data_IF_789389126219
#
_entry.id   IF_789389126219
#
_cell.length_a   1.000
_cell.length_b   1.000
_cell.length_c   1.000
_cell.angle_alpha   90.00
_cell.angle_beta   90.00
_cell.angle_gamma   90.00
#
_symmetry.space_group_name_H-M   'P 1'
#
loop_
_entity.id
_entity.type
_entity.pdbx_description
1 polymer ?
#
# COMPACT_ATOMS: atom_id res chain seq x y z
N UNK A 1 -29.03 21.30 35.33
CA UNK A 1 -28.37 20.00 35.65
C UNK A 1 -28.65 18.58 34.77
N UNK A 2 -30.10 18.42 34.26
CA UNK A 2 -30.20 16.94 33.41
C UNK A 2 -29.71 17.47 32.27
N UNK A 3 -29.88 18.82 31.25
CA UNK A 3 -29.21 19.22 30.17
C UNK A 3 -27.34 18.62 30.36
N UNK A 4 -27.17 19.18 31.09
CA UNK A 4 -25.25 19.21 31.08
C UNK A 4 -24.92 17.93 31.24
N UNK A 5 -26.00 16.57 32.10
CA UNK A 5 -25.53 15.05 32.06
C UNK A 5 -25.45 14.93 30.46
N UNK A 6 -26.76 14.98 30.00
CA UNK A 6 -27.44 14.63 28.67
C UNK A 6 -26.09 14.75 27.27
N UNK A 7 -25.49 16.14 27.96
CA UNK A 7 -24.29 16.56 26.55
C UNK A 7 -23.08 15.69 26.90
N UNK A 8 -22.95 15.83 28.07
CA UNK A 8 -21.48 14.63 28.86
C UNK A 8 -21.34 13.69 28.01
N UNK A 9 -22.79 12.91 28.70
CA UNK A 9 -22.59 11.51 27.70
C UNK A 9 -22.41 11.28 25.98
N UNK A 10 -23.11 12.49 25.63
CA UNK A 10 -23.00 12.72 24.26
C UNK A 10 -21.70 12.73 23.80
N UNK A 11 -20.91 13.49 24.39
CA UNK A 11 -19.56 13.37 24.18
C UNK A 11 -18.72 12.31 24.30
N UNK A 12 -18.92 11.83 25.74
CA UNK A 12 -18.26 10.31 25.61
C UNK A 12 -18.82 8.99 24.66
N UNK A 13 -19.90 9.08 24.43
CA UNK A 13 -20.52 8.10 23.32
C UNK A 13 -19.41 8.44 21.82
N UNK A 14 -19.46 9.93 21.46
CA UNK A 14 -19.04 10.35 20.13
C UNK A 14 -17.04 10.02 20.14
N UNK A 15 -16.67 10.13 21.81
CA UNK A 15 -15.43 9.96 21.65
C UNK A 15 -15.33 8.47 21.54
N UNK A 16 -15.80 7.47 22.22
CA UNK A 16 -15.75 6.44 22.43
C UNK A 16 -16.05 6.12 20.95
N UNK A 17 -16.74 6.31 20.30
CA UNK A 17 -16.51 5.87 18.57
C UNK A 17 -15.46 6.11 17.72
N UNK A 18 -14.96 7.34 17.67
CA UNK A 18 -13.97 7.87 17.30
C UNK A 18 -12.51 7.19 17.44
N UNK A 19 -12.40 6.91 18.64
CA UNK A 19 -11.68 5.97 19.19
C UNK A 19 -11.71 4.29 18.83
N UNK A 20 -12.63 3.87 18.58
CA UNK A 20 -13.10 2.78 18.18
C UNK A 20 -13.08 2.30 16.58
N UNK A 21 -13.30 3.23 15.51
CA UNK A 21 -13.03 3.64 14.44
C UNK A 21 -11.55 4.03 13.91
N UNK A 22 -10.41 4.32 14.77
CA UNK A 22 -8.72 4.46 14.76
C UNK A 22 -8.50 3.06 14.86
N UNK A 23 -9.17 2.82 16.44
CA UNK A 23 -8.61 1.58 17.15
C UNK A 23 -8.49 0.37 16.03
N UNK A 24 -9.45 0.20 15.45
CA UNK A 24 -10.14 -0.80 14.56
C UNK A 24 -9.19 -0.52 12.68
N UNK A 25 -9.12 0.37 12.66
CA UNK A 25 -8.38 0.90 11.53
C UNK A 25 -7.55 -0.05 11.13
N UNK A 26 -7.28 -1.08 9.13
CA UNK A 26 -6.54 -1.57 9.62
C UNK A 26 -4.76 -1.47 9.13
N UNK A 27 -4.43 -0.26 8.82
CA UNK A 27 -3.24 0.59 8.94
C UNK A 27 -3.04 0.31 10.48
N UNK A 28 -3.88 0.58 11.58
CA UNK A 28 -3.52 0.64 12.98
C UNK A 28 -2.91 -0.52 13.39
N UNK A 29 -3.85 -1.81 12.78
CA UNK A 29 -3.67 -3.27 13.04
C UNK A 29 -2.13 -3.37 12.27
N UNK A 30 -1.91 -3.07 10.83
CA UNK A 30 -0.81 -3.61 10.43
C UNK A 30 0.53 -3.18 11.46
N UNK A 31 0.30 -1.95 12.22
CA UNK A 31 1.23 -1.57 12.63
C UNK A 31 2.00 -1.74 13.89
N UNK A 32 0.43 -2.07 14.70
CA UNK A 32 0.50 -2.65 15.82
C UNK A 32 1.12 -4.58 15.59
N UNK A 33 0.95 -4.98 14.76
CA UNK A 33 1.57 -5.77 14.51
C UNK A 33 3.22 -6.19 14.12
N UNK A 34 3.63 -5.08 13.08
CA UNK A 34 4.62 -5.37 13.16
C UNK A 34 5.30 -4.43 13.94
N UNK A 35 5.18 -3.53 15.18
CA UNK A 35 5.83 -3.13 16.09
C UNK A 35 5.80 -4.58 16.85
N UNK A 36 5.57 -5.40 17.28
CA UNK A 36 5.71 -6.86 18.28
C UNK A 36 6.54 -8.06 17.60
N UNK A 37 7.28 -7.78 16.51
CA UNK A 37 8.14 -7.89 15.50
C UNK A 37 9.28 -7.12 15.89
N UNK A 38 10.45 -8.74 16.08
CA UNK A 38 11.58 -7.64 16.27
C UNK A 38 12.57 -6.98 14.47
N UNK A 39 13.22 -6.33 13.91
CA UNK A 39 13.84 -6.08 13.07
C UNK A 39 14.72 -7.46 12.91
N UNK A 40 14.66 -8.25 11.91
CA UNK A 40 15.79 -9.24 11.34
C UNK A 40 16.70 -8.75 10.29
N UNK A 41 18.02 -9.49 10.33
CA UNK A 41 18.67 -9.11 9.07
C UNK A 41 18.42 -10.16 8.34
N UNK A 42 18.93 -10.14 7.17
CA UNK A 42 18.48 -11.11 5.91
C UNK A 42 19.27 -12.29 6.50
N UNK A 43 21.04 -12.05 6.42
CA UNK A 43 21.20 -13.61 7.19
C UNK A 43 21.34 -14.32 8.23
N UNK A 44 20.33 -13.58 9.67
CA UNK A 44 19.85 -14.04 10.54
C UNK A 44 18.27 -14.82 10.29
N UNK A 45 17.65 -14.75 8.89
CA UNK A 45 16.62 -15.44 8.95
C UNK A 45 16.93 -17.25 9.23
N UNK A 46 15.55 -17.56 10.02
CA UNK A 46 15.26 -18.61 10.18
C UNK A 46 14.39 -19.41 9.71
N UNK A 47 14.38 -20.48 8.94
CA UNK A 47 13.20 -21.11 8.32
C UNK A 47 11.92 -21.20 9.50
N UNK A 48 11.06 -21.28 8.71
CA UNK A 48 9.21 -21.52 9.14
C UNK A 48 9.39 -20.32 10.34
N UNK A 49 9.96 -18.97 10.49
CA UNK A 49 10.00 -17.79 11.48
C UNK A 49 8.82 -16.90 10.90
N UNK A 50 8.22 -16.15 11.81
CA UNK A 50 7.42 -14.93 11.06
C UNK A 50 8.27 -13.92 11.30
N UNK A 51 9.44 -13.31 10.35
CA UNK A 51 10.41 -12.62 10.54
C UNK A 51 9.56 -11.34 9.56
N UNK A 52 10.20 -9.85 10.89
CA UNK A 52 10.06 -8.49 9.79
C UNK A 52 11.33 -8.17 9.37
N UNK A 53 11.29 -7.66 7.80
CA UNK A 53 12.58 -7.19 7.39
C UNK A 53 12.45 -5.80 6.86
N UNK A 54 13.49 -4.71 6.40
CA UNK A 54 13.34 -3.51 6.43
C UNK A 54 14.47 -3.29 5.06
N UNK A 55 14.34 -3.31 4.30
CA UNK A 55 15.47 -2.83 2.93
C UNK A 55 14.51 -2.34 1.91
N UNK A 56 14.75 -2.03 0.66
CA UNK A 56 15.16 -1.64 -1.10
C UNK A 56 13.98 -2.28 -1.51
N UNK A 57 13.11 -2.38 -1.76
CA UNK A 57 12.02 -2.85 -3.14
C UNK A 57 12.80 -2.91 -4.61
N UNK A 58 13.23 -4.02 -5.26
CA UNK A 58 14.24 -4.63 -6.56
C UNK A 58 12.93 -5.10 -6.87
N UNK A 59 12.99 -4.94 -8.35
CA UNK A 59 12.12 -5.77 -9.25
C UNK A 59 13.12 -7.02 -9.17
N UNK A 60 12.43 -8.23 -9.84
CA UNK A 60 12.83 -9.44 -10.31
C UNK A 60 12.88 -9.57 -11.43
N UNK A 61 11.55 -8.85 -12.41
CA UNK A 61 11.24 -8.72 -13.85
C UNK A 61 11.54 -7.42 -14.55
N UNK A 62 10.63 -6.69 -15.11
CA UNK A 62 10.61 -5.78 -15.38
C UNK A 62 9.94 -5.16 -14.41
N UNK A 63 9.91 -3.89 -14.26
CA UNK A 63 8.90 -3.12 -12.92
C UNK A 63 7.70 -2.97 -13.63
N UNK A 64 6.86 -3.15 -13.08
CA UNK A 64 5.81 -2.05 -13.33
C UNK A 64 5.32 -0.65 -13.36
N UNK A 65 4.54 -0.12 -14.24
CA UNK A 65 4.58 1.28 -14.40
C UNK A 65 3.25 1.91 -14.12
N UNK A 66 3.13 2.68 -13.06
CA UNK A 66 2.12 3.07 -12.38
C UNK A 66 0.99 3.65 -13.58
N UNK A 67 0.14 3.97 -13.39
CA UNK A 67 -0.95 4.19 -14.39
C UNK A 67 -0.72 5.94 -14.52
N UNK A 68 -0.52 6.55 -13.79
CA UNK A 68 -0.69 8.40 -14.03
C UNK A 68 0.66 8.62 -14.05
N UNK A 69 1.74 8.65 -12.75
CA UNK A 69 2.54 8.34 -12.58
C UNK A 69 3.62 8.22 -13.62
N UNK A 70 3.65 6.89 -14.13
CA UNK A 70 4.60 6.28 -15.10
C UNK A 70 5.48 5.52 -14.38
N UNK A 71 5.91 5.81 -12.72
CA UNK A 71 7.35 5.68 -12.01
C UNK A 71 7.18 3.82 -12.42
N UNK A 72 8.32 3.57 -12.50
CA UNK A 72 9.31 2.14 -12.28
C UNK A 72 8.40 1.86 -10.56
N UNK A 73 7.79 0.48 -10.15
CA UNK A 73 7.21 0.10 -9.23
C UNK A 73 7.17 -1.45 -9.12
N UNK A 74 7.03 -1.89 -8.01
CA UNK A 74 7.10 -3.63 -7.91
C UNK A 74 5.41 -3.83 -7.69
N UNK A 75 4.92 -2.74 -7.05
CA UNK A 75 3.38 -2.73 -6.55
C UNK A 75 2.79 -1.42 -6.33
N UNK A 76 1.62 -0.90 -6.84
CA UNK A 76 0.91 0.07 -6.71
C UNK A 76 -0.44 -0.35 -6.60
N UNK A 77 -1.56 0.92 -6.15
CA UNK A 77 -2.53 0.71 -6.26
C UNK A 77 -3.17 2.17 -6.49
N UNK A 78 -4.29 1.96 -7.04
CA UNK A 78 -4.87 3.13 -7.50
C UNK A 78 -6.66 3.24 -7.38
N UNK A 79 -7.39 4.73 -7.39
CA UNK A 79 -8.51 4.99 -6.84
C UNK A 79 -8.40 6.32 -8.04
N UNK A 80 -10.00 5.80 -8.91
CA UNK A 80 -10.51 6.74 -9.81
C UNK A 80 -11.65 7.16 -9.05
N UNK A 81 -12.16 8.13 -8.63
CA UNK A 81 -13.76 8.83 -8.32
C UNK A 81 -13.97 9.64 -8.69
N UNK A 82 -15.45 9.94 -8.91
CA UNK A 82 -16.02 10.86 -9.12
C UNK A 82 -17.21 11.56 -8.14
N UNK A 83 -17.55 12.65 -8.16
CA UNK A 83 -18.09 13.29 -7.29
C UNK A 83 -19.20 13.29 -7.58
N UNK A 84 -20.20 12.98 -6.95
CA UNK A 84 -22.10 12.41 -6.97
C UNK A 84 -22.76 13.26 -5.83
N UNK A 85 -23.94 13.95 -6.68
CA UNK A 85 -24.63 15.17 -6.03
C UNK A 85 -25.54 14.24 -5.51
N UNK A 86 -26.36 14.03 -4.21
CA UNK A 86 -27.79 13.52 -4.23
C UNK A 86 -28.53 14.75 -3.34
N UNK A 87 -28.94 15.48 -4.14
CA UNK A 87 -29.74 16.53 -3.08
C UNK A 87 -28.42 17.51 -2.88
N UNK A 88 -29.07 17.96 -1.69
CA UNK A 88 -27.92 18.84 -0.57
C UNK A 88 -26.34 18.53 -0.36
N UNK A 89 -26.41 16.93 -0.75
CA UNK A 89 -24.84 16.21 0.30
C UNK A 89 -24.37 15.89 -1.31
N UNK A 90 -23.19 15.44 -1.09
CA UNK A 90 -22.26 14.86 -1.97
C UNK A 90 -21.17 14.11 -1.73
N UNK A 91 -21.28 12.81 -2.50
CA UNK A 91 -19.95 11.54 -1.71
C UNK A 91 -19.22 11.69 -2.97
N UNK A 92 -17.89 10.76 -2.93
CA UNK A 92 -16.89 10.39 -3.89
C UNK A 92 -17.61 8.69 -3.77
N UNK A 93 -17.77 8.60 -5.55
CA UNK A 93 -17.86 7.09 -5.91
C UNK A 93 -16.79 6.55 -6.67
N UNK A 94 -16.25 5.56 -6.30
CA UNK A 94 -15.32 4.93 -6.57
C UNK A 94 -16.02 4.42 -8.23
N UNK A 95 -15.18 4.61 -9.25
CA UNK A 95 -15.04 4.02 -10.93
C UNK A 95 -13.89 2.89 -11.09
N UNK A 96 -12.89 2.92 -10.57
CA UNK A 96 -12.48 2.47 -10.77
C UNK A 96 -11.14 1.90 -9.15
N UNK A 97 -10.70 0.88 -9.69
CA UNK A 97 -9.53 0.13 -8.48
C UNK A 97 -8.85 -0.62 -8.96
N UNK A 98 -7.68 -0.45 -9.18
CA UNK A 98 -6.85 -1.10 -9.17
C UNK A 98 -5.58 -1.34 -8.56
N UNK A 99 -4.88 -2.80 -8.70
CA UNK A 99 -3.69 -2.79 -7.66
C UNK A 99 -2.97 -4.44 -8.03
N UNK A 100 -2.20 -3.68 -8.64
CA UNK A 100 -1.13 -4.74 -9.03
C UNK A 100 0.04 -4.46 -8.31
N UNK A 101 0.80 -5.74 -8.10
CA UNK A 101 2.00 -6.25 -7.54
C UNK A 101 2.79 -7.79 -7.86
N UNK A 102 4.17 -7.30 -8.62
CA UNK A 102 4.64 -8.59 -9.13
C UNK A 102 5.70 -9.40 -7.62
N UNK A 103 6.16 -10.24 -8.13
CA UNK A 103 7.28 -10.40 -7.03
C UNK A 103 8.19 -9.72 -7.07
N UNK A 104 9.37 -9.57 -6.12
CA UNK A 104 10.19 -8.70 -5.92
C UNK A 104 10.86 -8.94 -4.49
N UNK A 105 12.66 -8.42 -4.45
CA UNK A 105 13.53 -8.66 -3.97
C UNK A 105 12.98 -7.46 -2.68
N UNK A 106 13.42 -7.93 -1.33
CA UNK A 106 14.26 -6.82 -0.25
C UNK A 106 15.61 -7.30 -0.25
N UNK A 107 16.33 -5.84 -1.04
CA UNK A 107 17.78 -6.14 -0.29
C UNK A 107 17.95 -4.84 0.80
N UNK A 108 18.90 -5.67 1.50
CA UNK A 108 19.60 -5.19 2.77
C UNK A 108 20.65 -5.58 3.24
N UNK A 109 21.62 -4.54 2.77
CA UNK A 109 23.15 -4.33 2.85
C UNK A 109 24.04 -5.26 1.78
N UNK A 110 23.43 -5.68 0.89
CA UNK A 110 23.96 -6.76 -0.33
C UNK A 110 23.26 -7.95 -0.50
N UNK A 111 22.58 -8.13 1.23
CA UNK A 111 21.62 -9.74 0.95
C UNK A 111 20.46 -9.28 0.60
N UNK A 112 19.35 -10.58 -0.48
CA UNK A 112 18.50 -10.21 -0.99
C UNK A 112 17.70 -11.31 -0.60
N UNK A 113 15.79 -10.66 -0.13
CA UNK A 113 14.90 -11.94 0.42
C UNK A 113 14.07 -11.77 -0.95
N UNK A 114 13.62 -12.27 -1.41
CA UNK A 114 12.85 -12.64 -2.56
C UNK A 114 10.52 -12.71 -1.65
N UNK A 115 10.35 -11.79 -2.10
CA UNK A 115 9.10 -11.58 -1.71
C UNK A 115 7.90 -12.39 -2.38
N UNK A 116 7.08 -12.91 -2.46
CA UNK A 116 5.63 -13.79 -2.92
C UNK A 116 4.67 -13.20 -2.25
N UNK A 117 3.67 -12.12 -3.05
CA UNK A 117 2.74 -11.44 -2.95
C UNK A 117 1.44 -12.26 -3.98
N UNK A 118 0.63 -12.67 -3.93
CA UNK A 118 -0.76 -13.24 -4.30
C UNK A 118 -1.89 -12.62 -4.44
N UNK A 119 -2.39 -12.17 -5.64
CA UNK A 119 -3.74 -11.67 -5.44
C UNK A 119 -4.71 -12.03 -5.30
N UNK A 120 -5.08 -13.66 -5.54
CA UNK A 120 -5.69 -14.51 -5.75
C UNK A 120 -5.38 -15.54 -5.85
N UNK A 121 -5.79 -16.27 -4.81
CA UNK A 121 -6.24 -15.97 -3.50
C UNK A 121 -5.28 -14.69 -2.80
N UNK A 122 -5.76 -13.55 -2.05
CA UNK A 122 -5.29 -12.20 -1.66
C UNK A 122 -4.14 -13.00 -0.31
N UNK A 123 -2.77 -13.14 -0.51
CA UNK A 123 -2.04 -13.81 0.64
C UNK A 123 -1.33 -12.59 1.08
N UNK A 124 -1.69 -11.04 1.04
CA UNK A 124 -0.53 -10.12 1.49
C UNK A 124 -2.01 -8.98 2.54
N UNK A 125 -0.92 -8.29 3.35
CA UNK A 125 -1.63 -7.19 3.89
C UNK A 125 -1.11 -5.96 3.18
N UNK A 126 -1.63 -4.90 3.29
CA UNK A 126 -0.79 -3.70 3.02
C UNK A 126 -0.99 -2.59 3.61
N UNK A 127 -0.28 -1.23 3.87
CA UNK A 127 -0.54 0.10 3.92
C UNK A 127 0.30 0.72 3.04
N UNK A 128 0.30 1.18 2.20
CA UNK A 128 0.74 1.96 1.64
C UNK A 128 0.36 3.54 1.55
N UNK A 129 1.22 4.79 1.96
CA UNK A 129 1.11 6.03 1.64
C UNK A 129 0.93 6.01 0.30
N UNK A 130 -0.05 7.44 0.28
CA UNK A 130 -0.82 7.83 -1.22
C UNK A 130 0.15 9.19 -1.33
N UNK A 131 1.03 8.59 -2.39
CA UNK A 131 1.95 9.25 -3.00
C UNK A 131 1.16 10.83 -3.70
N UNK A 132 0.65 10.54 -4.42
CA UNK A 132 0.31 11.40 -5.08
C UNK A 132 -1.83 11.53 -5.59
N UNK A 133 -1.97 12.51 -5.01
CA UNK A 133 -3.16 12.99 -5.28
C UNK A 133 -3.33 14.10 -6.46
N UNK A 134 -4.60 13.80 -7.39
CA UNK A 134 -4.83 14.17 -8.22
C UNK A 134 -6.60 15.12 -8.23
N UNK A 135 -6.81 15.96 -8.10
CA UNK A 135 -8.03 16.30 -8.35
C UNK A 135 -8.50 17.87 -9.03
N UNK A 136 -9.84 16.96 -10.04
CA UNK A 136 -10.41 17.49 -10.82
C UNK A 136 -11.73 18.59 -10.67
N UNK A 137 -11.82 19.38 -10.83
CA UNK A 137 -13.18 19.96 -9.89
C UNK A 137 -13.91 20.86 -11.03
N UNK A 138 -15.11 21.36 -11.20
CA UNK A 138 -15.64 21.93 -12.58
C UNK A 138 -15.01 23.05 -12.81
N UNK A 139 -14.58 23.52 -12.41
CA UNK A 139 -13.62 24.81 -13.00
C UNK A 139 -11.84 24.64 -12.97
N UNK A 140 -11.61 23.91 -13.08
CA UNK A 140 -10.00 23.36 -12.91
C UNK A 140 -9.32 22.60 -14.22
N UNK A 141 -8.51 23.62 -14.97
CA UNK A 141 -7.59 22.79 -15.87
C UNK A 141 -6.68 21.37 -15.39
N UNK A 142 -7.40 20.49 -16.42
CA UNK A 142 -6.66 19.25 -16.18
C UNK A 142 -5.24 18.92 -16.88
N UNK A 143 -4.45 18.08 -16.06
CA UNK A 143 -3.36 17.50 -16.53
C UNK A 143 -3.97 16.78 -17.98
N UNK A 144 -3.13 16.89 -19.08
CA UNK A 144 -3.35 16.11 -20.24
C UNK A 144 -3.32 14.39 -19.90
N UNK A 145 -2.26 14.33 -18.85
CA UNK A 145 -1.68 12.99 -18.56
C UNK A 145 -2.86 12.75 -17.81
N UNK A 146 -3.76 13.20 -17.24
CA UNK A 146 -4.99 12.61 -16.52
C UNK A 146 -6.43 12.31 -17.12
N UNK A 147 -6.39 13.54 -18.50
CA UNK A 147 -7.56 13.28 -19.50
C UNK A 147 -7.42 11.67 -20.23
N UNK A 148 -5.83 11.52 -20.70
CA UNK A 148 -5.50 10.59 -21.16
C UNK A 148 -5.61 9.08 -19.98
N UNK A 149 -5.33 9.48 -18.75
CA UNK A 149 -5.79 8.32 -18.18
C UNK A 149 -7.04 7.85 -17.90
N UNK A 150 -8.25 8.81 -17.98
CA UNK A 150 -9.74 8.61 -17.96
C UNK A 150 -9.71 8.31 -19.38
N UNK A 151 -9.46 8.48 -20.01
CA UNK A 151 -10.04 7.57 -21.85
C UNK A 151 -9.70 6.31 -21.78
N UNK A 152 -8.37 5.87 -21.36
CA UNK A 152 -7.77 4.84 -21.00
C UNK A 152 -8.73 3.87 -20.52
N UNK A 153 -9.30 4.01 -19.29
CA UNK A 153 -10.31 3.44 -18.47
C UNK A 153 -11.64 3.55 -19.21
N UNK A 154 -11.63 4.32 -20.27
CA UNK A 154 -13.22 4.37 -21.17
C UNK A 154 -13.83 5.48 -20.01
N UNK A 155 -13.89 6.34 -19.27
CA UNK A 155 -14.29 7.49 -18.34
C UNK A 155 -14.13 8.46 -18.94
N UNK A 156 -16.00 8.94 -19.07
CA UNK A 156 -15.62 10.30 -19.98
C UNK A 156 -15.48 11.70 -18.86
N UNK A 157 -14.58 12.41 -19.48
CA UNK A 157 -14.14 13.56 -18.47
C UNK A 157 -15.48 15.05 -18.48
N UNK A 158 -16.14 14.83 -19.55
CA UNK A 158 -17.54 15.75 -19.67
C UNK A 158 -18.40 15.56 -19.55
N UNK A 159 -19.72 15.96 -19.20
CA UNK A 159 -21.14 15.63 -18.85
C UNK A 159 -21.82 16.25 -20.39
N UNK A 160 -23.29 15.98 -20.61
CA UNK A 160 -24.48 15.93 -21.12
C UNK A 160 -24.54 17.60 -21.68
N UNK A 161 -24.04 18.26 -20.75
CA UNK A 161 -24.56 20.15 -21.61
C UNK A 161 -22.35 20.33 -21.27
N UNK A 162 -21.66 19.73 -21.22
CA UNK A 162 -19.88 20.17 -21.56
C UNK A 162 -19.54 20.49 -20.59
N UNK A 163 -20.07 20.77 -19.15
CA UNK A 163 -19.92 20.65 -17.69
C UNK A 163 -18.52 19.92 -17.55
N UNK A 164 -17.49 19.56 -17.14
CA UNK A 164 -16.29 18.85 -16.59
C UNK A 164 -16.98 18.55 -15.09
N UNK A 165 -16.99 16.70 -14.99
CA UNK A 165 -17.11 16.48 -14.11
C UNK A 165 -15.87 16.47 -13.38
N UNK A 166 -15.85 16.38 -11.59
CA UNK A 166 -15.19 16.54 -11.37
C UNK A 166 -14.78 14.65 -10.39
N UNK A 167 -13.24 14.53 -10.47
CA UNK A 167 -12.63 13.33 -9.99
C UNK A 167 -11.60 13.86 -9.18
N UNK A 168 -11.47 12.88 -8.30
CA UNK A 168 -10.61 12.03 -7.91
C UNK A 168 -9.49 11.10 -7.79
N UNK A 169 -8.31 11.18 -8.21
CA UNK A 169 -7.39 10.41 -8.48
C UNK A 169 -6.54 10.03 -7.01
N UNK A 170 -6.08 8.94 -6.40
CA UNK A 170 -5.41 8.37 -5.41
C UNK A 170 -4.40 7.44 -6.22
N UNK A 171 -3.23 7.49 -6.14
CA UNK A 171 -2.20 6.32 -6.09
C UNK A 171 -1.19 6.20 -5.16
N UNK A 172 -0.97 5.14 -5.08
CA UNK A 172 0.30 4.53 -3.75
C UNK A 172 1.02 3.91 -4.16
N UNK A 173 2.48 3.81 -4.43
CA UNK A 173 3.24 3.07 -5.28
C UNK A 173 4.30 2.85 -4.07
N UNK A 174 4.67 1.18 -3.87
CA UNK A 174 6.55 0.98 -3.80
C UNK A 174 7.39 1.16 -5.04
N UNK A 175 8.25 2.56 -5.11
CA UNK A 175 8.91 2.56 -6.33
C UNK A 175 10.12 1.52 -6.36
N UNK A 176 10.82 1.30 -7.20
CA UNK A 176 12.17 0.33 -7.45
C UNK A 176 13.11 0.98 -6.68
N UNK A 177 13.71 0.73 -5.76
CA UNK A 177 14.78 1.27 -4.53
C UNK A 177 14.26 1.55 -3.33
N UNK A 178 12.64 2.01 -3.21
CA UNK A 178 12.29 2.51 -2.59
C UNK A 178 12.26 1.66 -0.89
N UNK A 179 12.78 1.93 0.00
CA UNK A 179 12.38 1.48 1.57
C UNK A 179 11.55 1.67 2.23
N UNK A 180 11.16 0.14 2.43
CA UNK A 180 10.01 -0.75 2.87
C UNK A 180 9.74 -1.64 3.90
N UNK A 181 9.08 -1.81 4.49
CA UNK A 181 9.08 -3.22 5.38
C UNK A 181 8.21 -3.93 5.14
N UNK A 182 8.47 -5.12 5.79
CA UNK A 182 7.68 -6.68 4.97
C UNK A 182 8.27 -7.58 6.09
N UNK A 183 6.76 -7.84 6.49
CA UNK A 183 6.64 -9.30 7.30
C UNK A 183 6.22 -10.56 6.99
N UNK A 184 6.57 -11.84 6.93
CA UNK A 184 5.94 -12.73 6.33
C UNK A 184 6.57 -14.09 7.10
N UNK A 185 6.38 -15.57 6.76
CA UNK A 185 7.42 -16.50 6.66
C UNK A 185 7.55 -17.09 5.94
N UNK A 186 9.42 -16.99 6.79
CA UNK A 186 10.50 -17.57 6.01
C UNK A 186 10.57 -18.84 5.23
N UNK A 187 10.79 -19.23 4.33
CA UNK A 187 10.91 -20.42 3.53
C UNK A 187 12.54 -20.20 2.71
N UNK A 188 13.26 -21.18 2.96
CA UNK A 188 14.48 -21.47 2.25
C UNK A 188 14.09 -21.79 0.97
N UNK A 189 14.49 -21.49 -0.33
CA UNK A 189 14.29 -21.98 -1.24
C UNK A 189 15.80 -22.36 -2.20
N UNK A 190 15.79 -23.58 -2.26
CA UNK A 190 17.33 -24.03 -3.21
C UNK A 190 17.01 -23.29 -4.85
N UNK A 191 18.03 -22.86 -5.11
CA UNK A 191 18.36 -21.70 -6.76
C UNK A 191 18.44 -22.69 -7.52
N UNK A 192 17.75 -24.13 -8.69
CA UNK A 192 18.17 -24.48 -9.44
C UNK A 192 19.11 -23.59 -10.24
N UNK A 193 18.98 -22.36 -10.75
CA UNK A 193 20.59 -21.34 -11.49
C UNK A 193 20.62 -20.68 -10.93
N UNK A 194 21.77 -19.90 -10.24
CA UNK A 194 22.17 -18.67 -9.66
C UNK A 194 21.71 -17.50 -10.53
N UNK A 195 21.22 -16.54 -9.97
CA UNK A 195 20.86 -15.61 -10.66
C UNK A 195 21.94 -14.81 -11.01
N UNK A 196 21.70 -14.16 -11.79
CA UNK A 196 22.94 -12.96 -12.14
C UNK A 196 23.20 -11.80 -11.13
N UNK A 197 24.33 -11.97 -10.26
CA UNK A 197 24.32 -11.40 -9.16
C UNK A 197 24.13 -11.58 -7.65
N UNK A 198 23.51 -12.85 -7.91
CA UNK A 198 23.46 -13.55 -6.73
C UNK A 198 24.17 -15.00 -6.42
N UNK A 199 25.50 -15.14 -5.20
CA UNK A 199 26.42 -16.16 -5.22
C UNK A 199 26.08 -17.39 -4.26
N UNK A 200 24.75 -17.85 -4.06
CA UNK A 200 24.26 -18.59 -3.09
C UNK A 200 23.89 -19.45 -3.81
N UNK A 201 23.49 -20.71 -3.43
CA UNK A 201 22.82 -21.85 -3.69
C UNK A 201 21.68 -21.89 -3.07
N UNK A 202 20.72 -20.67 -2.42
CA UNK A 202 19.60 -21.24 -1.43
C UNK A 202 19.35 -19.55 -1.36
N UNK A 203 17.87 -18.91 -1.54
CA UNK A 203 17.63 -17.95 -1.54
C UNK A 203 16.22 -18.06 0.07
N UNK A 204 16.70 -16.88 0.72
CA UNK A 204 15.54 -16.94 1.63
C UNK A 204 14.44 -15.64 1.03
N UNK A 205 12.99 -16.34 1.13
CA UNK A 205 11.79 -15.97 0.79
C UNK A 205 10.67 -15.55 1.57
N UNK A 206 10.09 -14.53 1.61
CA UNK A 206 8.78 -14.21 2.38
C UNK A 206 7.10 -14.65 1.41
N UNK A 207 6.69 -15.66 2.40
CA UNK A 207 5.78 -16.29 1.86
C UNK A 207 4.21 -16.02 2.62
N UNK A 208 3.24 -15.83 2.23
CA UNK A 208 1.89 -15.83 2.90
C UNK A 208 1.14 -17.42 3.21
N UNK A 209 1.10 -17.53 3.78
CA UNK A 209 -0.12 -18.77 3.89
C UNK A 209 -1.53 -18.34 4.71
N UNK A 210 -2.25 -19.22 4.63
CA UNK A 210 -3.81 -19.49 5.56
C UNK A 210 -3.84 -18.95 6.59
N UNK A 211 -3.26 -18.75 7.56
CA UNK A 211 -2.79 -18.48 9.01
C UNK A 211 -1.94 -17.07 9.06
N UNK A 212 -1.03 -16.88 8.24
CA UNK A 212 -0.10 -16.05 8.49
C UNK A 212 0.25 -15.36 7.12
N UNK A 213 -0.51 -14.33 6.49
CA UNK A 213 -0.56 -13.15 5.33
C UNK A 213 0.60 -12.32 5.81
N UNK A 214 1.73 -12.33 3.87
CA UNK A 214 2.74 -10.99 4.24
C UNK A 214 1.72 -9.73 4.57
N UNK A 215 3.05 -9.01 5.12
CA UNK A 215 2.47 -7.58 5.89
C UNK A 215 3.76 -6.32 5.09
N UNK A 216 2.82 -5.64 4.01
CA UNK A 216 4.07 -4.68 3.12
C UNK A 216 3.33 -3.52 3.26
N UNK A 217 4.52 -2.40 3.78
CA UNK A 217 4.01 -1.04 4.03
C UNK A 217 5.80 -0.24 3.83
N UNK A 218 5.31 0.98 3.33
CA UNK A 218 5.99 2.06 2.46
C UNK A 218 6.26 2.90 4.11
N UNK A 219 5.22 2.98 4.85
CA UNK A 219 5.25 3.36 6.14
C UNK A 219 6.36 4.27 7.00
N UNK A 220 6.90 5.06 7.08
CA UNK A 220 8.01 5.86 7.58
C UNK A 220 7.71 5.38 9.43
N UNK A 221 6.31 4.90 9.87
CA UNK A 221 5.87 4.69 11.49
C UNK A 221 6.46 3.06 11.30
N UNK A 222 6.76 2.46 10.51
CA UNK A 222 6.87 1.01 10.70
C UNK A 222 8.90 0.77 10.41
N UNK A 223 9.39 1.90 10.22
CA UNK A 223 11.11 1.72 10.30
C UNK A 223 11.99 1.72 11.31
N UNK A 224 12.77 1.06 10.96
CA UNK A 224 13.20 0.78 12.50
C UNK A 224 13.91 2.71 12.87
N UNK A 225 13.42 2.69 14.57
CA UNK A 225 13.93 4.13 15.01
C UNK A 225 15.27 4.78 14.45
N UNK A 226 15.57 5.71 14.63
CA UNK A 226 17.17 6.22 13.65
C UNK A 226 17.53 5.95 15.01
N UNK A 227 18.43 5.25 15.69
CA UNK A 227 19.65 5.24 16.66
C UNK A 227 20.51 6.40 16.77
N UNK A 228 19.59 7.54 17.75
CA UNK A 228 20.19 8.67 18.21
C UNK A 228 21.55 8.32 18.66
N UNK A 229 22.72 8.87 17.62
CA UNK A 229 24.32 8.94 18.21
C UNK A 229 24.73 9.76 19.35
#
# INVERSE_FOLDING_TARGET
MHQLILIGIGISIVAAIIYLIYYYSASTIILRTLKKLPYQRVGSLRTHSFSKIEGKALNIESPLNAPLSKRPCVFYKMKIEKKVKRGKSSHWKTLVYEEEIQDFFIEQNGERVVVFPKKAPQNYHEYLITDKTVRIGTFGTSSPEFIELLNAYNIESKGVFGFTKSFRYTEAIVEVGERIVVAGNIKWMDLENPIADYNYSSIASIIGSAKSKIIITDTPDAHKPKRKL
#
